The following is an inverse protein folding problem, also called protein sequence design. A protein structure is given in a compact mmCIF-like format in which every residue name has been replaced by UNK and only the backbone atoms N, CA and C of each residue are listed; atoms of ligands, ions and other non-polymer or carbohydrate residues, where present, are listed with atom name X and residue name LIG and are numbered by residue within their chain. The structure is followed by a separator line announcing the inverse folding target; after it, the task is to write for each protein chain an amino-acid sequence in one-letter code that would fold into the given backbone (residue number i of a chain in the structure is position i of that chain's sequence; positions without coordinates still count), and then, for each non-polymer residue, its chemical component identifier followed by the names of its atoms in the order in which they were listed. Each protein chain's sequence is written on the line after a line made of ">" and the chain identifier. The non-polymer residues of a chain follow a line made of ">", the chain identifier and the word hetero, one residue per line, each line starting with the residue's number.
data_IF_091669376287
#
_entry.id   IF_091669376287
#
_cell.length_a   1.000
_cell.length_b   1.000
_cell.length_c   1.000
_cell.angle_alpha   90.00
_cell.angle_beta   90.00
_cell.angle_gamma   90.00
#
_symmetry.space_group_name_H-M   'P 1'
#
loop_
_entity.id
_entity.type
_entity.pdbx_description
1 polymer ?
#
# COMPACT_ATOMS: atom_id res chain seq x y z
N UNK A 1 -0.01 3.45 22.04
CA UNK A 1 -0.53 4.23 20.43
C UNK A 1 0.40 4.36 19.99
N UNK A 2 1.16 3.52 19.28
CA UNK A 2 2.22 3.24 17.95
C UNK A 2 1.90 4.47 17.33
N UNK A 3 2.10 5.53 16.97
CA UNK A 3 2.57 6.61 16.05
C UNK A 3 3.07 5.79 14.96
N UNK A 4 1.78 5.29 13.75
CA UNK A 4 2.24 4.98 12.64
C UNK A 4 2.37 5.92 11.78
N UNK A 5 3.55 6.61 11.24
CA UNK A 5 3.75 7.19 10.52
C UNK A 5 3.12 7.28 9.68
N UNK A 6 2.10 8.49 8.38
CA UNK A 6 1.78 8.23 7.13
C UNK A 6 3.02 8.04 6.55
N UNK A 7 2.70 7.41 5.19
CA UNK A 7 3.44 7.43 4.06
C UNK A 7 4.66 8.21 3.85
N UNK A 8 5.73 9.11 3.93
CA UNK A 8 6.91 10.17 3.53
C UNK A 8 6.94 10.14 2.20
N UNK A 9 6.95 11.01 1.81
CA UNK A 9 7.15 11.76 0.07
C UNK A 9 8.36 11.20 -0.12
N UNK A 10 9.09 10.48 0.38
CA UNK A 10 10.83 10.30 0.37
C UNK A 10 10.72 8.65 0.16
N UNK A 11 9.87 7.97 1.07
CA UNK A 11 9.29 6.58 0.51
C UNK A 11 8.18 6.13 -0.54
N UNK A 12 7.55 7.48 -0.45
CA UNK A 12 6.72 6.79 -1.94
C UNK A 12 7.79 7.18 -3.26
N UNK A 13 8.43 8.46 -3.22
CA UNK A 13 9.26 8.45 -4.97
C UNK A 13 10.50 7.02 -4.57
N UNK A 14 11.08 6.82 -3.58
CA UNK A 14 11.75 5.06 -3.80
C UNK A 14 10.77 4.04 -4.39
N UNK A 15 9.53 4.00 -3.80
CA UNK A 15 8.63 2.92 -4.22
C UNK A 15 8.22 2.87 -5.97
N UNK A 16 7.91 4.32 -6.00
CA UNK A 16 7.97 4.94 -7.48
C UNK A 16 8.55 4.53 -8.36
N UNK A 17 10.13 4.76 -7.88
CA UNK A 17 10.85 4.10 -8.75
C UNK A 17 11.49 2.84 -8.61
N UNK A 18 11.28 1.76 -7.79
CA UNK A 18 11.24 0.82 -7.54
C UNK A 18 10.63 -0.12 -8.73
N UNK A 19 9.07 0.49 -8.94
CA UNK A 19 8.04 -0.10 -9.43
C UNK A 19 7.94 0.29 -10.65
N UNK A 20 9.18 1.12 -11.19
CA UNK A 20 8.96 1.85 -12.55
C UNK A 20 8.24 3.03 -12.80
N UNK A 21 7.48 3.01 -11.80
CA UNK A 21 6.02 3.80 -12.24
C UNK A 21 6.81 5.52 -12.17
N UNK A 22 6.71 5.69 -13.37
CA UNK A 22 6.90 7.51 -13.78
C UNK A 22 5.83 8.05 -14.80
N UNK A 23 6.21 9.94 -14.47
CA UNK A 23 5.27 10.50 -15.48
C UNK A 23 5.89 11.84 -14.74
N UNK A 24 5.32 12.81 -15.36
CA UNK A 24 5.09 14.20 -14.74
C UNK A 24 4.56 14.63 -13.39
N UNK A 25 5.37 15.58 -13.23
CA UNK A 25 5.40 15.70 -11.63
C UNK A 25 4.20 16.20 -10.97
N UNK A 26 3.13 16.36 -11.67
CA UNK A 26 1.91 16.71 -11.39
C UNK A 26 1.28 15.31 -10.91
N UNK A 27 1.46 14.23 -11.94
CA UNK A 27 0.84 13.13 -11.81
C UNK A 27 1.23 12.50 -10.54
N UNK A 28 2.80 12.35 -10.40
CA UNK A 28 2.96 12.01 -8.80
C UNK A 28 2.58 12.48 -7.48
N UNK A 29 2.46 13.72 -7.71
CA UNK A 29 1.72 14.56 -6.64
C UNK A 29 0.73 13.54 -6.30
N UNK A 30 -0.72 13.77 -7.32
CA UNK A 30 -1.69 12.92 -7.12
C UNK A 30 -1.56 12.09 -6.80
N UNK A 31 -1.21 11.12 -7.58
CA UNK A 31 -0.81 9.51 -6.84
C UNK A 31 -0.38 9.42 -5.58
N UNK A 32 0.58 10.31 -4.97
CA UNK A 32 1.03 10.34 -3.62
C UNK A 32 0.31 10.54 -2.44
N UNK A 33 -0.81 11.62 -3.03
CA UNK A 33 -2.08 11.83 -2.32
C UNK A 33 -3.03 10.49 -1.58
N UNK A 34 -3.57 9.95 -3.20
CA UNK A 34 -4.15 8.93 -3.22
C UNK A 34 -3.61 7.49 -2.47
N UNK A 35 -2.20 7.10 -2.54
CA UNK A 35 -1.43 6.15 -2.56
C UNK A 35 -1.59 6.46 -0.43
N UNK A 36 -1.11 8.01 -0.05
CA UNK A 36 -0.86 8.09 1.47
C UNK A 36 -2.23 7.41 1.81
N UNK A 37 -3.74 7.85 1.32
CA UNK A 37 -4.66 7.33 1.80
C UNK A 37 -4.61 6.36 1.92
N UNK A 38 -4.50 5.49 0.87
CA UNK A 38 -4.48 3.90 0.97
C UNK A 38 -4.18 3.43 2.60
N UNK A 39 -2.55 3.98 2.36
CA UNK A 39 -1.90 3.59 3.37
C UNK A 39 -2.33 4.11 4.74
N UNK A 40 -3.01 4.83 5.21
CA UNK A 40 -4.01 5.39 6.12
C UNK A 40 -5.04 4.20 6.61
N UNK A 41 -5.87 3.73 5.12
CA UNK A 41 -7.18 3.20 5.95
C UNK A 41 -6.65 1.59 5.70
N UNK A 42 -5.03 1.19 5.68
CA UNK A 42 -5.11 -0.11 5.68
C UNK A 42 -4.29 -0.32 7.35
N UNK A 43 -3.95 0.35 8.21
CA UNK A 43 -4.22 0.64 9.50
C UNK A 43 -5.46 -0.09 10.33
N UNK A 44 -6.53 -0.53 9.76
CA UNK A 44 -7.57 -1.12 9.94
C UNK A 44 -7.70 -2.86 9.86
N UNK A 45 -6.41 -2.92 8.51
CA UNK A 45 -6.14 -4.36 8.11
C UNK A 45 -4.92 -4.95 9.48
N UNK A 46 -4.42 -3.81 9.22
CA UNK A 46 -2.89 -4.24 10.65
C UNK A 46 -3.71 -4.62 11.97
N UNK A 47 -4.96 -4.05 12.27
CA UNK A 47 -5.45 -4.76 13.83
C UNK A 47 -6.15 -6.00 13.69
N UNK A 48 -6.03 -6.83 12.85
CA UNK A 48 -7.12 -7.89 12.37
C UNK A 48 -6.25 -8.90 13.16
N UNK A 49 -6.33 -9.39 14.24
CA UNK A 49 -5.75 -10.88 14.61
C UNK A 49 -5.78 -11.91 13.79
N UNK A 50 -4.84 -12.08 13.10
CA UNK A 50 -4.64 -13.26 12.77
C UNK A 50 -3.44 -14.18 13.17
N UNK A 51 -3.20 -14.35 14.80
CA UNK A 51 -2.71 -15.44 15.52
C UNK A 51 -3.22 -17.05 15.14
N UNK A 52 -2.49 -17.79 14.64
CA UNK A 52 -2.48 -18.85 14.32
C UNK A 52 -3.39 -19.35 13.04
N UNK A 53 -3.31 -18.56 12.09
CA UNK A 53 -4.14 -18.39 10.67
C UNK A 53 -2.98 -18.51 10.06
N UNK A 54 -3.04 -19.45 8.84
CA UNK A 54 -2.26 -19.75 7.70
C UNK A 54 -2.92 -18.90 6.57
N UNK A 55 -1.87 -18.15 6.07
CA UNK A 55 -2.55 -17.20 4.89
C UNK A 55 -2.59 -17.77 3.50
N UNK A 56 -4.42 -18.21 3.36
CA UNK A 56 -4.93 -19.08 1.78
C UNK A 56 -3.83 -18.62 0.75
N UNK A 57 -3.02 -19.72 0.06
CA UNK A 57 -2.21 -19.54 -1.07
C UNK A 57 -3.19 -20.06 -2.39
N UNK A 58 -4.46 -20.45 -2.08
CA UNK A 58 -5.15 -21.26 -3.02
C UNK A 58 -5.47 -20.04 -4.02
N UNK A 59 -4.66 -20.03 -5.34
CA UNK A 59 -4.86 -19.68 -6.31
C UNK A 59 -5.68 -19.96 -7.12
N UNK A 60 -7.23 -19.92 -6.85
CA UNK A 60 -7.88 -20.82 -7.98
C UNK A 60 -8.66 -19.45 -8.81
N UNK A 61 -7.86 -19.61 -10.31
CA UNK A 61 -8.36 -19.17 -11.24
C UNK A 61 -9.73 -19.33 -11.44
N UNK A 62 -10.69 -18.19 -11.98
CA UNK A 62 -11.71 -18.25 -12.46
C UNK A 62 -12.22 -19.23 -13.65
N UNK A 63 -13.26 -20.19 -13.17
CA UNK A 63 -13.93 -21.03 -14.09
C UNK A 63 -14.53 -20.32 -15.35
N UNK A 64 -14.29 -20.41 -16.49
CA UNK A 64 -15.24 -19.52 -17.75
C UNK A 64 -16.56 -20.45 -17.54
#
# INVERSE_FOLDING_TARGET
>A
MASEKPLSREEFERLAELLGVNGEPAYLDELYSQVRGVYLSADVIKKIDVSGTEPEMAFIPPTD
#
